data_IF_557935675263
#
_entry.id   IF_557935675263
#
_cell.length_a   1.000
_cell.length_b   1.000
_cell.length_c   1.000
_cell.angle_alpha   90.00
_cell.angle_beta   90.00
_cell.angle_gamma   90.00
#
_symmetry.space_group_name_H-M   'P 1'
#
loop_
_entity.id
_entity.type
_entity.pdbx_description
1 polymer ?
#
# COMPACT_ATOMS: atom_id res chain seq x y z
N UNK A 1 12.68 -33.73 -82.39
CA UNK A 1 13.47 -32.40 -83.10
C UNK A 1 12.85 -30.92 -82.84
N UNK A 2 13.72 -30.31 -82.75
CA UNK A 2 14.27 -28.56 -82.22
C UNK A 2 12.58 -27.77 -82.39
N UNK A 3 12.25 -27.17 -81.63
CA UNK A 3 11.23 -26.16 -81.79
C UNK A 3 12.14 -24.62 -80.81
N UNK A 4 12.38 -24.15 -81.93
CA UNK A 4 12.22 -22.45 -81.55
C UNK A 4 11.17 -21.94 -82.00
N UNK A 5 11.24 -20.45 -81.85
CA UNK A 5 11.53 -19.32 -80.83
C UNK A 5 10.22 -18.66 -80.28
N UNK A 6 10.50 -17.65 -79.46
CA UNK A 6 10.25 -16.02 -79.61
C UNK A 6 11.61 -15.22 -79.20
N UNK A 7 11.25 -13.96 -79.79
CA UNK A 7 12.83 -12.78 -79.17
C UNK A 7 11.79 -11.91 -78.37
N UNK A 8 12.78 -11.36 -77.37
CA UNK A 8 12.42 -9.86 -77.18
C UNK A 8 13.67 -9.38 -76.39
N UNK A 9 14.31 -8.37 -77.00
CA UNK A 9 15.25 -7.65 -76.95
C UNK A 9 14.97 -6.49 -75.99
N UNK A 10 15.76 -6.36 -74.77
CA UNK A 10 15.78 -5.06 -74.07
C UNK A 10 17.62 -4.69 -73.67
N UNK A 11 17.59 -3.41 -74.02
CA UNK A 11 18.84 -2.24 -74.11
C UNK A 11 19.57 -2.62 -73.12
N UNK A 12 20.42 -2.45 -72.91
CA UNK A 12 21.49 -1.99 -71.85
C UNK A 12 21.60 -0.29 -71.57
N UNK A 13 21.50 0.10 -70.78
CA UNK A 13 22.16 1.87 -70.36
C UNK A 13 22.60 1.52 -69.15
N UNK A 14 23.48 2.57 -68.32
CA UNK A 14 24.06 2.43 -66.94
C UNK A 14 23.87 3.55 -66.78
N UNK A 15 23.86 4.12 -65.83
CA UNK A 15 24.20 5.02 -64.78
C UNK A 15 24.07 4.39 -63.26
N UNK A 16 25.41 4.76 -62.39
CA UNK A 16 26.00 5.03 -60.65
C UNK A 16 24.92 4.31 -59.91
N UNK A 17 26.11 3.44 -59.48
CA UNK A 17 26.32 2.87 -57.98
C UNK A 17 26.59 4.44 -57.30
N UNK A 18 25.58 4.05 -56.44
CA UNK A 18 24.73 4.32 -55.27
C UNK A 18 23.63 3.42 -54.25
N UNK A 19 23.96 3.28 -53.25
CA UNK A 19 23.77 2.54 -52.36
C UNK A 19 23.07 2.10 -51.55
N UNK A 20 22.13 1.39 -51.98
CA UNK A 20 21.20 0.56 -50.77
C UNK A 20 20.98 -1.34 -50.77
N UNK A 21 21.64 -1.35 -49.68
CA UNK A 21 21.91 -3.10 -49.30
C UNK A 21 20.29 -4.08 -49.28
N UNK A 22 20.03 -4.61 -50.35
CA UNK A 22 19.06 -5.76 -49.72
C UNK A 22 19.43 -6.50 -48.62
N UNK A 23 19.77 -6.15 -47.06
CA UNK A 23 19.81 -7.24 -46.38
C UNK A 23 18.46 -8.08 -45.79
N UNK A 24 18.31 -8.91 -46.47
CA UNK A 24 17.16 -10.22 -45.75
C UNK A 24 17.55 -11.07 -44.38
N UNK A 25 17.33 -9.65 -43.84
CA UNK A 25 18.23 -10.33 -42.60
C UNK A 25 17.18 -9.91 -41.29
N UNK A 26 15.93 -11.39 -41.27
CA UNK A 26 15.45 -11.53 -40.23
C UNK A 26 15.83 -10.90 -38.60
N UNK A 27 16.28 -9.65 -38.64
CA UNK A 27 16.53 -9.69 -37.67
C UNK A 27 15.69 -9.66 -35.81
N UNK A 28 15.35 -10.38 -35.33
CA UNK A 28 14.80 -10.36 -33.89
C UNK A 28 16.05 -9.93 -33.25
N UNK A 29 15.85 -8.63 -32.99
CA UNK A 29 17.07 -8.06 -31.50
C UNK A 29 16.20 -8.37 -30.47
N UNK A 30 16.23 -8.78 -29.52
CA UNK A 30 16.21 -9.59 -28.41
C UNK A 30 16.19 -7.96 -27.41
N UNK A 31 14.83 -7.48 -27.06
CA UNK A 31 14.54 -6.70 -26.25
C UNK A 31 15.71 -7.25 -24.98
N UNK A 32 16.49 -5.76 -24.64
CA UNK A 32 17.28 -5.66 -23.57
C UNK A 32 16.65 -5.12 -22.36
N UNK A 33 17.16 -5.38 -20.59
CA UNK A 33 16.24 -4.47 -19.57
C UNK A 33 16.57 -3.10 -19.61
N UNK A 34 17.22 -2.87 -20.82
CA UNK A 34 17.30 -0.97 -20.69
C UNK A 34 16.31 -0.15 -20.73
N UNK A 35 15.54 1.09 -20.62
CA UNK A 35 14.68 2.09 -20.13
C UNK A 35 14.80 2.70 -21.11
N UNK A 36 14.07 3.03 -22.14
CA UNK A 36 14.28 4.48 -23.70
C UNK A 36 14.50 5.33 -22.71
N UNK A 37 13.63 6.06 -21.62
CA UNK A 37 13.68 7.02 -21.23
C UNK A 37 14.50 7.11 -19.58
N UNK A 38 14.64 8.27 -19.08
CA UNK A 38 14.83 8.22 -18.13
C UNK A 38 14.50 10.17 -17.52
N UNK A 39 13.68 10.44 -16.78
CA UNK A 39 13.12 11.88 -16.71
C UNK A 39 12.87 12.27 -14.84
N UNK A 40 12.90 13.52 -14.96
CA UNK A 40 12.30 14.04 -13.59
C UNK A 40 10.80 13.38 -13.21
N UNK A 41 10.01 14.45 -13.80
CA UNK A 41 8.59 14.10 -14.39
C UNK A 41 7.82 13.44 -15.41
N UNK A 42 6.54 13.33 -14.89
CA UNK A 42 5.79 12.80 -16.06
C UNK A 42 5.94 13.72 -17.34
N UNK A 43 5.39 14.74 -16.85
CA UNK A 43 5.80 15.88 -17.70
C UNK A 43 6.48 15.78 -19.09
N UNK A 44 7.88 15.24 -18.41
CA UNK A 44 8.92 15.74 -19.21
C UNK A 44 9.07 14.18 -20.40
N UNK A 45 7.89 13.57 -20.42
CA UNK A 45 7.99 12.40 -21.38
C UNK A 45 7.74 12.82 -22.89
N UNK A 46 7.80 12.45 -24.15
CA UNK A 46 7.64 13.13 -25.26
C UNK A 46 5.96 12.14 -25.26
N UNK A 47 5.07 12.96 -26.21
CA UNK A 47 3.62 11.96 -26.36
C UNK A 47 3.60 10.20 -26.40
N UNK A 48 3.51 9.94 -26.35
CA UNK A 48 2.81 8.26 -26.24
C UNK A 48 2.10 8.09 -27.79
N UNK A 49 2.91 7.56 -28.73
CA UNK A 49 2.69 7.25 -29.97
C UNK A 49 2.83 5.83 -31.01
N UNK A 50 2.26 5.57 -32.06
CA UNK A 50 2.00 4.16 -32.30
C UNK A 50 3.20 3.47 -32.74
N UNK A 51 4.67 4.73 -33.01
CA UNK A 51 5.68 4.70 -33.44
C UNK A 51 6.47 4.83 -32.04
N UNK A 52 5.67 4.54 -31.00
CA UNK A 52 6.54 4.53 -29.59
C UNK A 52 6.21 3.47 -28.63
N UNK A 53 4.70 2.59 -29.10
CA UNK A 53 4.31 1.84 -28.31
C UNK A 53 5.45 0.27 -27.94
N UNK A 54 5.18 0.31 -26.05
CA UNK A 54 5.88 -0.44 -25.78
C UNK A 54 7.44 0.42 -25.59
N UNK A 55 7.65 1.49 -25.84
CA UNK A 55 8.72 2.40 -25.00
C UNK A 55 8.85 2.31 -23.24
N UNK A 56 9.81 2.52 -22.81
CA UNK A 56 9.48 2.43 -21.28
C UNK A 56 10.30 3.69 -20.48
N UNK A 57 9.76 4.23 -19.88
CA UNK A 57 10.33 5.25 -18.97
C UNK A 57 10.55 5.04 -17.27
N UNK A 58 11.72 5.53 -17.07
CA UNK A 58 11.35 6.13 -15.45
C UNK A 58 11.47 7.31 -15.15
N UNK A 59 10.75 7.70 -14.45
CA UNK A 59 10.36 8.85 -13.58
C UNK A 59 10.89 8.72 -12.36
N UNK A 60 11.76 10.10 -11.98
CA UNK A 60 12.49 9.81 -10.54
C UNK A 60 11.51 10.38 -9.57
N UNK A 61 10.70 11.23 -9.74
CA UNK A 61 10.07 11.88 -9.16
C UNK A 61 8.66 10.66 -8.61
N UNK A 62 8.90 10.50 -7.21
CA UNK A 62 8.36 8.96 -6.95
C UNK A 62 8.84 7.21 -7.21
N UNK A 63 9.97 7.72 -7.94
CA UNK A 63 11.03 6.23 -8.49
C UNK A 63 9.74 5.32 -9.81
N UNK A 64 8.92 5.80 -10.34
CA UNK A 64 8.18 5.11 -10.94
C UNK A 64 8.43 4.95 -12.72
N UNK A 65 7.34 3.64 -13.01
CA UNK A 65 8.58 3.14 -13.93
C UNK A 65 6.62 3.07 -14.56
N UNK A 66 7.18 3.39 -16.13
CA UNK A 66 5.94 3.50 -17.08
C UNK A 66 6.17 2.79 -18.43
N UNK A 67 4.94 2.13 -19.37
CA UNK A 67 5.49 1.89 -20.48
C UNK A 67 3.99 2.73 -20.99
N UNK A 68 4.63 3.19 -22.95
CA UNK A 68 3.95 3.88 -23.79
C UNK A 68 2.88 2.53 -24.05
N UNK A 69 1.68 2.99 -24.11
CA UNK A 69 0.45 1.79 -24.33
C UNK A 69 -1.22 1.93 -24.24
N UNK A 70 -1.68 1.56 -25.21
CA UNK A 70 -2.81 2.32 -25.88
C UNK A 70 -2.38 3.76 -26.27
N UNK A 71 -1.68 4.62 -26.71
CA UNK A 71 -0.74 5.66 -27.40
C UNK A 71 -1.40 6.91 -25.80
N UNK A 72 -1.09 5.87 -24.64
CA UNK A 72 -0.78 6.94 -23.28
C UNK A 72 0.54 6.30 -22.50
N UNK A 73 1.06 6.91 -21.52
CA UNK A 73 1.85 6.56 -21.05
C UNK A 73 1.13 5.78 -19.46
N UNK A 74 1.19 4.14 -19.29
CA UNK A 74 0.21 3.94 -18.41
C UNK A 74 1.69 3.33 -17.09
N UNK A 75 0.93 3.58 -16.07
CA UNK A 75 2.07 3.17 -14.72
C UNK A 75 2.19 2.32 -14.61
N UNK A 76 3.47 1.46 -14.56
CA UNK A 76 3.63 -0.41 -14.36
C UNK A 76 3.66 -0.54 -12.81
N UNK A 77 4.76 0.00 -12.41
CA UNK A 77 5.26 -0.26 -10.84
C UNK A 77 6.24 0.93 -10.49
N UNK A 78 6.38 0.82 -9.12
CA UNK A 78 7.32 2.25 -8.59
C UNK A 78 8.79 0.84 -7.91
N UNK A 79 9.51 1.55 -7.97
CA UNK A 79 10.89 0.73 -7.47
C UNK A 79 11.22 1.61 -5.94
N UNK A 80 11.71 0.88 -5.31
CA UNK A 80 12.46 0.99 -3.88
C UNK A 80 13.32 1.89 -3.70
N UNK A 81 14.08 1.63 -4.40
CA UNK A 81 15.25 2.93 -4.28
C UNK A 81 15.75 2.87 -5.49
N UNK A 82 16.67 4.22 -6.14
CA UNK A 82 17.14 4.66 -7.35
C UNK A 82 18.91 4.95 -6.99
N UNK A 83 19.33 4.53 -7.96
CA UNK A 83 21.06 4.87 -7.29
C UNK A 83 21.73 5.03 -8.28
N UNK A 84 22.67 5.81 -8.74
CA UNK A 84 23.45 6.13 -9.81
C UNK A 84 24.40 5.44 -10.40
N UNK A 85 25.10 4.27 -9.26
CA UNK A 85 25.87 3.37 -9.74
C UNK A 85 25.55 2.04 -8.23
N UNK A 86 26.58 0.66 -9.20
CA UNK A 86 26.22 -0.36 -8.73
C UNK A 86 27.15 -0.42 -7.13
N UNK A 87 27.93 0.41 -7.34
CA UNK A 87 28.83 0.71 -5.64
C UNK A 87 28.30 1.22 -4.88
N UNK A 88 26.85 2.02 -5.28
CA UNK A 88 26.30 3.01 -4.30
C UNK A 88 25.10 1.87 -3.91
N UNK A 89 24.44 0.83 -4.57
CA UNK A 89 23.58 -0.15 -4.57
C UNK A 89 24.28 -0.94 -3.45
N UNK A 90 23.17 -0.63 -2.26
CA UNK A 90 22.79 -1.40 -0.68
C UNK A 90 22.69 -2.70 -0.95
N UNK A 91 23.89 -3.62 -0.56
CA UNK A 91 23.38 -5.43 -0.54
C UNK A 91 22.30 -5.56 -0.97
N UNK A 92 22.18 -6.74 -1.48
CA UNK A 92 20.63 -7.39 -1.28
C UNK A 92 21.28 -8.50 -0.19
N UNK A 93 20.16 -8.87 0.65
CA UNK A 93 19.84 -9.53 1.70
C UNK A 93 18.96 -10.30 1.98
N UNK A 94 18.87 -11.82 2.70
CA UNK A 94 17.58 -11.79 3.25
C UNK A 94 15.96 -11.25 3.73
N UNK A 95 16.66 -9.80 4.29
CA UNK A 95 15.98 -8.91 4.64
C UNK A 95 15.45 -7.80 3.88
N UNK A 96 16.10 -8.43 2.59
CA UNK A 96 15.54 -7.30 1.39
C UNK A 96 14.82 -7.60 0.35
N UNK A 97 14.94 -9.41 0.24
CA UNK A 97 14.20 -10.32 -0.30
C UNK A 97 13.22 -10.06 -0.93
N UNK A 98 12.94 -9.60 -2.14
CA UNK A 98 11.49 -9.18 -3.17
C UNK A 98 11.72 -7.54 -3.59
N UNK A 99 12.67 -6.81 -2.79
CA UNK A 99 13.09 -5.70 -3.12
C UNK A 99 13.41 -5.37 -4.56
N UNK A 100 13.51 -3.83 -4.97
CA UNK A 100 13.17 -3.45 -6.26
C UNK A 100 14.18 -2.01 -6.20
N UNK A 101 15.18 -1.85 -7.28
CA UNK A 101 16.15 -0.75 -7.50
C UNK A 101 15.98 -0.19 -8.64
N UNK A 102 16.29 0.67 -8.86
CA UNK A 102 16.76 1.16 -10.46
C UNK A 102 18.02 1.35 -10.23
N UNK A 103 18.88 1.17 -11.37
CA UNK A 103 20.18 1.59 -11.64
C UNK A 103 21.07 2.45 -12.77
N UNK A 104 20.59 3.63 -12.78
CA UNK A 104 20.44 4.65 -13.02
C UNK A 104 21.60 4.74 -14.17
N UNK A 105 22.79 4.63 -13.88
CA UNK A 105 23.72 4.27 -15.19
C UNK A 105 24.17 3.02 -16.09
N UNK A 106 23.09 1.94 -15.98
CA UNK A 106 22.85 1.15 -16.91
C UNK A 106 21.44 1.34 -17.38
N UNK A 107 20.35 2.00 -16.51
CA UNK A 107 19.18 2.14 -16.64
C UNK A 107 18.34 1.48 -17.11
N UNK A 108 18.56 0.65 -15.84
CA UNK A 108 18.25 -1.10 -15.63
C UNK A 108 17.09 -1.11 -14.42
N UNK A 109 16.01 -2.22 -15.05
CA UNK A 109 15.51 -2.28 -13.01
C UNK A 109 15.87 -3.45 -12.70
N UNK A 110 16.09 -3.94 -11.09
CA UNK A 110 17.61 -4.96 -10.48
C UNK A 110 15.62 -5.58 -9.42
N UNK A 111 16.33 -6.46 -8.73
CA UNK A 111 15.33 -7.58 -7.78
C UNK A 111 16.06 -8.43 -7.17
N UNK A 112 16.00 -8.21 -5.91
CA UNK A 112 16.81 -8.81 -5.20
C UNK A 112 16.23 -10.45 -4.59
N UNK A 113 17.22 -11.28 -4.84
CA UNK A 113 16.28 -12.52 -4.68
C UNK A 113 18.04 -13.41 -4.19
N UNK A 114 17.48 -14.25 -3.45
CA UNK A 114 18.12 -14.96 -2.71
C UNK A 114 19.25 -14.54 -2.43
N UNK A 115 19.96 -13.59 -1.86
CA UNK A 115 21.08 -12.92 -1.20
C UNK A 115 22.03 -12.13 -2.49
N UNK A 116 21.10 -12.02 -3.99
CA UNK A 116 21.94 -11.10 -5.23
C UNK A 116 20.92 -10.35 -5.83
N UNK A 117 21.15 -9.43 -6.04
CA UNK A 117 20.50 -8.36 -7.38
C UNK A 117 20.48 -9.40 -8.85
N UNK A 118 19.55 -9.52 -9.37
CA UNK A 118 19.21 -9.88 -10.54
C UNK A 118 18.41 -8.58 -11.45
N UNK A 119 18.51 -8.21 -12.89
CA UNK A 119 18.17 -7.51 -13.59
C UNK A 119 16.99 -8.52 -13.71
N UNK A 120 16.23 -7.34 -13.70
CA UNK A 120 14.29 -7.81 -14.24
C UNK A 120 13.97 -7.30 -15.18
N UNK A 121 13.87 -8.12 -15.92
CA UNK A 121 13.18 -7.82 -17.38
C UNK A 121 11.47 -7.09 -17.16
N UNK A 122 11.49 -5.93 -18.25
CA UNK A 122 10.40 -5.46 -18.47
C UNK A 122 9.05 -6.45 -18.82
N UNK A 123 9.09 -7.33 -19.75
CA UNK A 123 8.27 -7.81 -20.41
C UNK A 123 7.65 -9.48 -19.67
N UNK A 124 8.69 -9.29 -18.76
CA UNK A 124 7.83 -10.98 -17.36
C UNK A 124 6.54 -10.06 -16.64
N UNK A 125 6.57 -8.82 -16.97
CA UNK A 125 5.15 -7.78 -16.46
C UNK A 125 4.25 -7.73 -17.12
N UNK A 126 4.46 -7.56 -18.52
CA UNK A 126 3.77 -7.89 -19.92
C UNK A 126 3.26 -8.66 -20.08
N UNK A 127 4.02 -10.15 -20.46
CA UNK A 127 3.17 -11.35 -20.89
C UNK A 127 2.32 -11.46 -19.52
N UNK A 128 2.37 -11.49 -18.01
CA UNK A 128 1.67 -11.73 -16.86
C UNK A 128 0.63 -11.35 -17.55
N UNK A 129 0.24 -10.36 -18.56
CA UNK A 129 -1.51 -9.94 -18.69
C UNK A 129 -1.97 -11.04 -20.06
N UNK A 130 -0.83 -11.78 -20.86
CA UNK A 130 -1.47 -12.74 -21.51
C UNK A 130 -1.64 -14.32 -21.71
N UNK A 131 -2.30 -15.46 -22.06
CA UNK A 131 -2.26 -16.39 -21.29
C UNK A 131 -1.93 -17.46 -22.13
N UNK A 132 -0.45 -18.02 -22.49
CA UNK A 132 0.39 -18.91 -23.00
C UNK A 132 1.57 -19.53 -22.21
N UNK A 133 1.20 -20.52 -21.37
CA UNK A 133 2.40 -21.24 -20.49
C UNK A 133 2.80 -22.16 -21.59
N UNK A 134 4.28 -21.26 -21.64
CA UNK A 134 5.50 -22.47 -22.36
C UNK A 134 6.59 -22.36 -21.24
N UNK A 135 6.87 -23.28 -20.85
CA UNK A 135 7.75 -23.74 -19.49
C UNK A 135 9.27 -23.84 -20.34
N UNK A 136 10.20 -22.68 -20.09
CA UNK A 136 11.68 -22.65 -20.64
C UNK A 136 12.38 -22.13 -19.36
N UNK A 137 12.91 -22.59 -18.61
CA UNK A 137 13.94 -22.57 -18.13
C UNK A 137 15.33 -22.28 -18.62
N UNK A 138 15.56 -21.06 -18.69
CA UNK A 138 17.47 -21.03 -18.80
C UNK A 138 17.52 -19.45 -18.71
N UNK A 139 19.11 -18.38 -18.38
CA UNK A 139 19.19 -17.36 -18.81
C UNK A 139 19.25 -16.02 -17.98
N UNK A 140 19.03 -16.21 -16.87
CA UNK A 140 19.50 -15.17 -16.12
C UNK A 140 20.80 -14.57 -16.18
N UNK A 141 21.08 -13.42 -16.61
CA UNK A 141 22.70 -12.82 -15.96
C UNK A 141 23.32 -12.51 -14.87
N UNK A 142 23.69 -13.13 -14.23
CA UNK A 142 24.76 -12.60 -12.85
C UNK A 142 25.54 -11.53 -13.08
N UNK A 143 25.44 -10.57 -12.19
CA UNK A 143 26.60 -9.24 -12.10
C UNK A 143 27.76 -9.72 -10.85
N UNK A 144 28.80 -9.39 -11.57
CA UNK A 144 29.97 -10.17 -11.05
C UNK A 144 30.23 -9.45 -9.62
N UNK A 145 29.97 -10.44 -8.61
CA UNK A 145 30.40 -10.19 -7.10
C UNK A 145 31.85 -9.63 -6.65
N UNK A 146 31.82 -8.57 -6.20
CA UNK A 146 33.39 -8.27 -5.36
C UNK A 146 33.54 -8.77 -3.97
N UNK A 147 34.89 -9.59 -3.52
CA UNK A 147 34.83 -10.48 -2.61
C UNK A 147 35.45 -10.15 -1.29
N UNK A 148 34.63 -10.35 -0.18
CA UNK A 148 35.32 -10.02 1.27
C UNK A 148 34.67 -11.04 1.93
N UNK A 149 35.16 -12.05 2.64
CA UNK A 149 35.63 -12.40 4.03
C UNK A 149 34.34 -13.47 4.79
N UNK A 150 35.24 -14.89 4.92
CA UNK A 150 34.62 -15.37 6.19
C UNK A 150 33.31 -16.06 6.79
N UNK A 151 33.41 -17.27 5.95
CA UNK A 151 32.35 -18.63 6.68
C UNK A 151 32.81 -19.07 8.48
N UNK A 152 31.64 -18.86 8.87
CA UNK A 152 32.11 -19.94 10.02
C UNK A 152 30.75 -20.60 10.05
N UNK A 153 30.98 -21.98 10.08
CA UNK A 153 29.36 -22.49 11.13
C UNK A 153 29.11 -23.70 11.87
N UNK A 154 28.66 -23.88 12.45
CA UNK A 154 27.92 -24.38 13.27
C UNK A 154 26.47 -24.68 13.76
N UNK A 155 26.03 -25.69 13.76
CA UNK A 155 24.69 -26.07 14.16
C UNK A 155 25.19 -27.03 15.53
N UNK A 156 24.62 -26.86 16.71
CA UNK A 156 23.58 -28.21 16.89
C UNK A 156 22.23 -28.11 17.66
N UNK A 157 21.26 -28.76 17.62
CA UNK A 157 20.06 -29.02 18.17
C UNK A 157 20.57 -29.50 19.67
N UNK A 158 18.99 -29.43 20.90
CA UNK A 158 19.03 -30.16 21.71
C UNK A 158 17.23 -29.94 21.95
N UNK A 159 16.81 -31.37 22.38
CA UNK A 159 15.12 -31.68 22.65
C UNK A 159 15.33 -32.34 23.59
N UNK A 160 13.70 -32.42 23.96
CA UNK A 160 13.45 -33.23 25.27
C UNK A 160 13.55 -32.62 27.13
N UNK A 161 12.80 -32.63 27.51
CA UNK A 161 11.31 -33.30 27.55
C UNK A 161 10.33 -32.53 28.58
N UNK A 162 8.99 -32.41 27.57
CA UNK A 162 7.37 -32.43 28.22
C UNK A 162 7.42 -32.96 30.16
N UNK A 163 6.66 -32.73 30.86
CA UNK A 163 5.83 -33.29 31.41
C UNK A 163 4.55 -32.17 32.27
N UNK A 164 3.45 -33.13 31.91
CA UNK A 164 2.06 -32.13 32.13
C UNK A 164 1.22 -32.76 33.07
N UNK A 165 0.36 -31.63 33.81
CA UNK A 165 -0.77 -32.05 34.88
C UNK A 165 -1.52 -31.01 35.36
N UNK A 166 -3.04 -31.18 35.06
CA UNK A 166 -4.28 -30.52 35.62
C UNK A 166 -4.00 -31.46 37.16
N UNK A 167 -5.20 -31.40 38.18
CA UNK A 167 -6.36 -30.53 38.43
C UNK A 167 -6.75 -30.61 40.41
N UNK A 168 -7.40 -29.95 41.01
CA UNK A 168 -8.92 -29.18 40.40
C UNK A 168 -9.13 -28.12 41.56
N UNK A 169 -10.01 -26.83 41.38
CA UNK A 169 -11.37 -26.26 42.05
C UNK A 169 -11.39 -26.11 43.42
N UNK A 170 -11.98 -24.59 43.07
CA UNK A 170 -12.80 -24.40 44.20
C UNK A 170 -12.80 -23.28 45.40
N UNK A 171 -12.98 -22.17 44.96
CA UNK A 171 -14.11 -21.06 45.84
C UNK A 171 -13.82 -20.59 47.03
N UNK A 172 -14.49 -19.08 46.91
CA UNK A 172 -14.48 -18.39 48.20
C UNK A 172 -13.43 -17.37 49.08
N UNK A 173 -13.76 -16.58 49.39
CA UNK A 173 -15.05 -15.13 50.20
C UNK A 173 -14.24 -13.72 49.68
N UNK A 174 -15.54 -12.98 50.11
CA UNK A 174 -14.93 -11.83 50.31
C UNK A 174 -14.57 -10.98 51.64
N UNK A 175 -13.45 -10.04 50.98
CA UNK A 175 -12.65 -9.19 52.25
C UNK A 175 -13.89 -7.54 51.84
N UNK A 176 -14.22 -7.04 52.83
CA UNK A 176 -14.92 -5.76 52.75
C UNK A 176 -14.11 -4.07 52.81
N UNK A 177 -14.09 -3.02 52.21
CA UNK A 177 -13.97 -1.85 52.78
C UNK A 177 -14.73 -1.05 52.24
N UNK A 178 -15.01 -0.46 54.39
CA UNK A 178 -15.99 0.63 53.76
C UNK A 178 -15.16 2.31 53.97
N UNK A 179 -16.06 3.12 53.64
CA UNK A 179 -16.29 3.74 54.56
C UNK A 179 -17.29 5.08 54.13
N UNK A 180 -17.67 5.81 54.81
CA UNK A 180 -18.96 6.98 54.46
C UNK A 180 -18.89 8.11 54.39
N UNK A 181 -19.19 9.33 53.85
CA UNK A 181 -19.62 10.56 53.49
C UNK A 181 -19.61 10.98 55.10
N UNK A 182 -19.11 12.80 54.96
CA UNK A 182 -19.36 13.45 55.68
C UNK A 182 -18.93 15.02 54.32
N UNK A 183 -20.00 15.92 54.57
CA UNK A 183 -19.85 17.32 53.74
C UNK A 183 -19.71 18.39 54.32
N UNK A 184 -18.99 19.35 54.10
CA UNK A 184 -19.29 20.98 55.15
C UNK A 184 -18.80 22.10 54.20
N UNK A 185 -20.52 22.50 53.50
CA UNK A 185 -20.68 24.58 53.62
C UNK A 185 -19.48 25.16 52.89
N UNK A 186 -20.08 26.34 52.61
CA UNK A 186 -19.47 27.46 51.74
C UNK A 186 -19.32 28.48 52.91
N UNK A 187 -18.62 30.10 52.21
CA UNK A 187 -18.93 31.20 51.88
C UNK A 187 -18.60 31.95 51.48
N UNK A 188 -19.12 33.36 50.39
CA UNK A 188 -18.66 34.07 50.19
C UNK A 188 -17.36 35.13 50.31
N UNK A 189 -16.78 36.21 49.23
CA UNK A 189 -16.72 37.49 49.05
C UNK A 189 -16.36 38.13 47.87
N UNK A 190 -17.14 39.46 47.75
CA UNK A 190 -16.73 39.84 46.44
C UNK A 190 -15.80 41.02 46.42
N UNK A 191 -14.51 41.40 45.83
CA UNK A 191 -14.99 42.79 44.51
C UNK A 191 -13.48 43.37 44.42
N UNK A 192 -13.52 44.02 43.10
CA UNK A 192 -12.88 45.31 42.14
C UNK A 192 -11.69 44.88 42.03
N UNK A 193 -12.07 45.32 40.63
CA UNK A 193 -10.92 46.58 39.64
C UNK A 193 -9.53 46.90 39.99
N UNK A 194 -8.55 46.38 38.56
CA UNK A 194 -7.99 47.63 38.12
C UNK A 194 -7.77 47.41 36.49
N UNK A 195 -7.54 48.44 35.97
CA UNK A 195 -7.38 48.01 34.38
C UNK A 195 -5.95 48.44 34.14
N UNK A 196 -5.53 47.94 33.29
CA UNK A 196 -4.20 48.31 32.22
C UNK A 196 -4.31 48.26 30.78
N UNK A 197 -3.78 49.14 29.97
CA UNK A 197 -4.23 49.43 28.59
C UNK A 197 -2.88 49.34 28.16
N UNK A 198 -2.36 47.90 27.49
CA UNK A 198 -1.23 47.88 26.36
C UNK A 198 -1.89 47.81 25.14
N UNK A 199 -1.63 48.46 23.79
CA UNK A 199 -1.72 47.97 22.74
C UNK A 199 -1.01 47.74 21.88
N UNK A 200 -1.08 46.62 21.63
CA UNK A 200 -0.21 45.75 20.43
C UNK A 200 -0.83 44.94 19.59
N UNK A 201 -1.00 45.88 18.31
CA UNK A 201 -1.45 45.33 16.94
C UNK A 201 -0.47 44.33 16.63
N UNK A 202 -0.34 43.70 16.57
CA UNK A 202 0.19 42.20 15.91
C UNK A 202 -0.66 41.72 14.76
N UNK A 203 -0.32 41.85 13.59
CA UNK A 203 -1.14 41.29 12.54
C UNK A 203 -0.66 39.36 12.63
N UNK A 204 -1.65 38.54 14.03
CA UNK A 204 -1.80 37.38 14.00
C UNK A 204 -2.34 36.79 12.62
N UNK A 205 -1.38 36.33 11.68
CA UNK A 205 -1.37 35.13 10.74
C UNK A 205 -1.78 34.58 11.20
N UNK A 206 -3.75 34.25 11.14
CA UNK A 206 -4.09 33.05 11.71
C UNK A 206 -3.82 30.91 11.51
N UNK A 207 -2.98 31.09 12.55
CA UNK A 207 -2.70 29.03 12.74
C UNK A 207 -3.95 29.40 13.09
N UNK A 208 -5.19 28.33 12.10
CA UNK A 208 -6.11 27.65 12.03
C UNK A 208 -5.69 26.61 12.93
N UNK A 209 -5.98 26.61 14.59
CA UNK A 209 -6.45 25.25 15.39
C UNK A 209 -7.01 24.48 14.47
N UNK A 210 -6.63 23.27 14.59
CA UNK A 210 -7.78 22.63 13.49
C UNK A 210 -8.82 22.28 14.59
N UNK A 211 -9.94 22.38 14.38
CA UNK A 211 -11.52 21.73 15.02
C UNK A 211 -10.93 19.94 14.95
N UNK A 212 -10.67 19.67 16.83
CA UNK A 212 -10.82 18.58 16.89
C UNK A 212 -11.88 17.85 18.37
N UNK A 213 -12.76 17.30 17.90
CA UNK A 213 -13.48 16.47 18.90
C UNK A 213 -13.47 15.01 18.50
N UNK A 214 -13.79 14.96 20.29
CA UNK A 214 -14.05 13.28 20.05
C UNK A 214 -15.23 13.01 20.62
N UNK A 215 -15.83 11.56 20.11
CA UNK A 215 -17.28 11.06 20.57
C UNK A 215 -17.16 9.52 20.42
N UNK A 216 -18.73 8.89 20.32
CA UNK A 216 -18.52 7.46 20.25
C UNK A 216 -20.25 7.54 19.34
N UNK A 217 -19.77 6.20 18.50
CA UNK A 217 -21.06 5.95 17.69
C UNK A 217 -20.98 4.24 18.33
N UNK A 218 -22.42 3.74 18.14
CA UNK A 218 -23.00 2.73 18.30
C UNK A 218 -23.52 1.96 16.93
N UNK A 219 -22.92 0.88 16.85
CA UNK A 219 -23.69 0.20 15.38
C UNK A 219 -24.71 -0.38 15.74
N UNK A 220 -25.92 -0.14 15.49
CA UNK A 220 -27.28 -1.07 15.62
C UNK A 220 -27.18 -2.69 15.26
N UNK A 221 -26.40 -3.03 14.47
CA UNK A 221 -26.12 -4.20 13.68
C UNK A 221 -25.53 -4.99 14.64
N UNK A 222 -24.47 -4.93 15.53
CA UNK A 222 -24.25 -6.21 16.53
C UNK A 222 -24.02 -5.27 17.64
N UNK A 223 -23.95 -4.22 18.33
CA UNK A 223 -23.69 -3.70 19.21
C UNK A 223 -22.64 -2.78 19.85
N UNK A 224 -21.68 -3.02 18.88
CA UNK A 224 -20.12 -2.59 19.04
C UNK A 224 -20.11 -0.98 19.16
N UNK A 225 -19.91 -0.48 20.10
CA UNK A 225 -19.15 1.17 20.39
C UNK A 225 -17.67 1.52 19.73
N UNK A 226 -17.89 2.35 19.05
CA UNK A 226 -16.86 2.56 18.22
C UNK A 226 -16.70 4.10 18.85
N UNK A 227 -15.25 4.37 19.18
CA UNK A 227 -14.84 6.06 19.41
C UNK A 227 -14.90 6.41 18.07
N UNK A 228 -15.28 7.99 17.94
CA UNK A 228 -15.26 8.72 16.93
C UNK A 228 -14.61 9.99 16.93
N UNK A 229 -13.96 10.54 16.02
CA UNK A 229 -12.57 11.92 15.86
C UNK A 229 -13.19 12.56 14.98
N UNK A 230 -13.41 14.25 15.05
CA UNK A 230 -13.42 15.17 13.98
C UNK A 230 -11.97 15.64 13.97
N UNK A 231 -11.51 15.78 12.36
CA UNK A 231 -10.57 16.34 12.26
C UNK A 231 -10.85 17.23 11.06
N UNK A 232 -10.55 18.65 11.19
CA UNK A 232 -10.90 19.65 10.19
C UNK A 232 -12.73 19.57 10.17
N UNK A 233 -12.80 18.83 8.91
CA UNK A 233 -14.00 18.87 8.30
C UNK A 233 -14.74 16.88 8.22
N UNK A 234 -13.86 16.71 8.41
CA UNK A 234 -14.28 15.11 8.79
C UNK A 234 -14.62 14.32 9.95
N UNK A 235 -16.21 13.94 10.22
CA UNK A 235 -15.89 12.72 11.10
C UNK A 235 -15.49 10.69 10.99
N UNK A 236 -14.31 10.84 11.60
CA UNK A 236 -14.05 9.80 11.05
C UNK A 236 -14.28 8.10 12.64
N UNK A 237 -14.22 6.96 12.25
CA UNK A 237 -14.23 6.36 13.03
C UNK A 237 -12.85 6.46 13.86
N UNK A 238 -12.78 6.62 15.06
CA UNK A 238 -11.15 6.47 16.05
C UNK A 238 -10.53 4.73 15.97
N UNK A 239 -11.48 3.82 15.26
CA UNK A 239 -11.39 2.52 16.08
C UNK A 239 -11.38 1.71 14.44
N UNK A 240 -10.88 0.36 14.34
CA UNK A 240 -11.03 -0.29 13.09
C UNK A 240 -12.62 -0.70 13.02
N UNK A 241 -12.86 -0.97 12.40
CA UNK A 241 -14.40 -1.88 11.93
C UNK A 241 -14.36 -3.36 12.90
N UNK A 242 -15.34 -3.68 13.27
CA UNK A 242 -15.01 -4.44 13.75
C UNK A 242 -16.47 -5.67 13.46
N UNK A 243 -17.54 -5.46 13.03
CA UNK A 243 -18.43 -6.07 11.97
C UNK A 243 -18.14 -7.40 11.22
N UNK A 244 -18.74 -8.59 11.76
CA UNK A 244 -18.77 -9.70 11.33
C UNK A 244 -19.20 -10.13 9.79
N UNK A 245 -18.64 -9.37 8.84
CA UNK A 245 -18.97 -9.60 7.45
C UNK A 245 -18.83 -11.21 6.59
N UNK A 246 -20.18 -12.14 6.12
CA UNK A 246 -19.64 -13.36 5.70
C UNK A 246 -20.66 -13.90 4.49
N UNK A 247 -20.97 -13.00 3.42
CA UNK A 247 -21.35 -13.16 2.60
C UNK A 247 -21.16 -13.56 1.49
N UNK A 248 -21.66 -14.86 0.77
CA UNK A 248 -21.02 -15.53 -0.24
C UNK A 248 -19.70 -15.60 -0.64
N UNK A 249 -18.73 -15.60 -1.30
CA UNK A 249 -17.22 -14.97 -0.69
C UNK A 249 -16.34 -13.89 -0.55
N UNK A 250 -17.35 -13.02 -0.28
CA UNK A 250 -16.67 -11.78 0.45
C UNK A 250 -17.13 -11.94 1.91
N UNK A 251 -15.63 -11.66 2.65
CA UNK A 251 -15.19 -12.18 3.83
C UNK A 251 -14.53 -11.19 4.72
N UNK A 252 -14.80 -11.57 6.27
CA UNK A 252 -14.40 -10.51 7.03
C UNK A 252 -13.41 -11.51 8.09
N UNK A 253 -11.89 -11.71 8.24
CA UNK A 253 -10.89 -12.24 9.65
C UNK A 253 -11.23 -11.20 10.48
N UNK A 254 -10.33 -12.15 11.60
CA UNK A 254 -9.56 -11.72 12.62
C UNK A 254 -8.18 -12.26 12.35
N UNK A 255 -7.06 -11.16 12.94
CA UNK A 255 -5.62 -11.49 12.28
C UNK A 255 -5.17 -12.89 13.05
N UNK A 256 -4.65 -13.67 12.19
CA UNK A 256 -4.79 -15.30 12.32
C UNK A 256 -5.69 -16.22 12.63
N UNK A 257 -6.83 -15.50 12.48
CA UNK A 257 -8.64 -16.35 12.77
C UNK A 257 -8.58 -16.26 14.01
N UNK A 258 -7.60 -15.56 15.18
CA UNK A 258 -8.17 -15.78 16.66
C UNK A 258 -8.81 -14.46 17.37
N UNK A 259 -10.15 -14.68 17.70
CA UNK A 259 -11.17 -14.01 18.69
C UNK A 259 -10.25 -12.65 19.11
N UNK A 260 -9.27 -12.62 20.12
CA UNK A 260 -9.12 -11.10 20.71
C UNK A 260 -8.12 -10.58 19.64
N UNK A 261 -7.81 -11.25 18.60
CA UNK A 261 -7.56 -9.86 17.64
C UNK A 261 -8.20 -9.36 17.10
N UNK A 262 -9.77 -10.03 16.84
CA UNK A 262 -10.39 -8.89 16.39
C UNK A 262 -10.64 -8.14 17.17
N UNK A 263 -11.05 -8.15 18.94
CA UNK A 263 -10.71 -7.34 19.80
C UNK A 263 -9.81 -6.48 19.97
N UNK A 264 -8.90 -6.25 19.79
CA UNK A 264 -7.27 -5.92 19.41
C UNK A 264 -7.30 -4.71 18.63
N UNK A 265 -7.74 -5.62 17.61
CA UNK A 265 -7.30 -4.78 15.56
C UNK A 265 -8.77 -4.36 15.02
N UNK A 266 -9.58 -4.79 15.66
CA UNK A 266 -11.14 -4.98 14.59
C UNK A 266 -10.55 -5.76 13.18
N UNK A 267 -11.02 -6.35 12.38
CA UNK A 267 -11.57 -7.21 11.30
C UNK A 267 -10.77 -6.56 10.22
N UNK A 268 -10.02 -7.58 10.09
CA UNK A 268 -9.42 -7.76 8.01
C UNK A 268 -10.72 -7.56 6.91
N UNK A 269 -11.00 -7.42 6.03
CA UNK A 269 -12.03 -7.22 5.41
C UNK A 269 -10.95 -8.00 4.13
N UNK A 270 -11.81 -8.75 3.33
CA UNK A 270 -11.81 -8.97 1.83
C UNK A 270 -12.53 -7.26 1.22
N UNK A 271 -11.61 -7.14 -0.07
CA UNK A 271 -12.12 -5.60 -0.73
C UNK A 271 -13.72 -5.79 -0.99
N UNK A 272 -13.90 -7.00 -1.42
CA UNK A 272 -15.48 -8.11 -1.33
C UNK A 272 -16.42 -7.63 -0.24
N UNK A 273 -15.80 -7.55 0.68
CA UNK A 273 -16.46 -7.13 1.64
C UNK A 273 -16.55 -5.62 2.15
N UNK A 274 -15.34 -5.31 2.39
CA UNK A 274 -15.31 -3.58 2.52
C UNK A 274 -16.35 -3.46 1.20
N UNK A 275 -16.59 -3.33 0.14
CA UNK A 275 -17.39 -3.01 -0.61
C UNK A 275 -19.06 -3.40 -0.72
N UNK A 276 -19.26 -4.42 0.26
CA UNK A 276 -21.02 -5.16 0.30
C UNK A 276 -20.57 -5.36 -1.02
N UNK A 277 -19.83 -6.37 -1.78
CA UNK A 277 -20.44 -6.65 -3.05
C UNK A 277 -22.08 -7.37 -2.67
N UNK A 278 -22.63 -8.17 -1.85
CA UNK A 278 -23.98 -8.76 -2.10
C UNK A 278 -24.87 -7.60 -2.17
N UNK A 279 -24.68 -6.86 -1.58
CA UNK A 279 -25.83 -5.63 -1.22
C UNK A 279 -26.58 -5.57 -0.28
N UNK A 280 -25.86 -6.15 0.80
CA UNK A 280 -26.96 -6.45 2.14
C UNK A 280 -27.31 -4.95 2.57
N UNK A 281 -26.34 -4.19 2.36
CA UNK A 281 -26.31 -2.62 3.13
C UNK A 281 -26.65 -1.52 2.07
N UNK A 282 -26.15 -1.69 1.28
CA UNK A 282 -26.62 -0.80 -0.29
C UNK A 282 -25.96 -1.18 -1.49
N UNK A 283 -27.02 -1.05 -2.73
CA UNK A 283 -26.45 -1.40 -4.23
C UNK A 283 -25.37 -0.46 -4.16
N UNK A 284 -24.61 0.34 -3.47
CA UNK A 284 -23.25 1.19 -3.91
C UNK A 284 -21.75 0.47 -4.49
N UNK A 285 -21.66 -0.92 -3.91
CA UNK A 285 -20.93 -1.57 -4.27
C UNK A 285 -20.70 -3.05 -4.40
N UNK A 286 -22.06 -3.27 -5.32
CA UNK A 286 -22.75 -4.24 -5.01
C UNK A 286 -21.91 -5.13 -6.45
N UNK A 287 -21.60 -5.95 -6.46
CA UNK A 287 -20.67 -7.16 -7.50
C UNK A 287 -19.83 -6.40 -7.81
N UNK A 288 -18.90 -5.46 -7.09
CA UNK A 288 -17.46 -5.33 -6.91
C UNK A 288 -16.77 -6.33 -6.25
N UNK A 289 -15.79 -6.55 -6.88
CA UNK A 289 -14.51 -7.86 -6.28
C UNK A 289 -13.50 -7.89 -7.56
N UNK A 290 -12.64 -9.18 -7.00
CA UNK A 290 -11.61 -9.82 -7.92
C UNK A 290 -12.22 -10.14 -9.08
N UNK A 291 -11.30 -10.42 -9.86
CA UNK A 291 -11.51 -10.16 -11.39
C UNK A 291 -13.10 -9.57 -11.83
N UNK A 292 -13.46 -8.54 -11.63
CA UNK A 292 -14.88 -7.53 -11.78
C UNK A 292 -14.69 -6.50 -11.74
N UNK A 293 -14.59 -5.74 -12.71
CA UNK A 293 -14.57 -3.96 -12.86
C UNK A 293 -15.50 -3.62 -12.24
N UNK A 294 -15.58 -2.87 -11.26
CA UNK A 294 -16.68 -2.36 -10.14
C UNK A 294 -17.22 -1.12 -11.05
N UNK A 295 -18.41 -1.09 -10.66
CA UNK A 295 -19.46 0.12 -10.70
C UNK A 295 -19.99 0.81 -9.99
N UNK A 296 -19.26 1.62 -8.93
CA UNK A 296 -19.06 2.18 -7.53
C UNK A 296 -20.35 3.17 -7.95
N UNK A 297 -21.31 3.33 -7.12
CA UNK A 297 -22.15 4.81 -7.07
C UNK A 297 -22.06 4.99 -5.43
N UNK A 298 -20.53 6.47 -5.79
CA UNK A 298 -20.34 7.18 -4.30
C UNK A 298 -21.26 7.89 -3.78
N UNK A 299 -21.00 8.37 -2.78
CA UNK A 299 -19.63 7.64 -1.75
C UNK A 299 -20.33 5.91 -1.28
N UNK A 300 -19.58 5.19 -1.84
CA UNK A 300 -19.59 3.79 -1.26
C UNK A 300 -19.63 3.34 -0.03
N UNK A 301 -20.93 2.90 0.78
CA UNK A 301 -21.28 2.58 2.14
C UNK A 301 -20.39 1.67 2.16
N UNK A 302 -20.84 0.56 1.77
CA UNK A 302 -20.24 -0.98 1.85
C UNK A 302 -20.27 -1.48 2.96
N UNK A 303 -19.13 -1.79 3.99
CA UNK A 303 -19.93 -2.60 5.14
C UNK A 303 -19.88 -1.71 5.96
N UNK A 304 -19.89 -0.42 6.25
CA UNK A 304 -19.90 0.64 6.99
C UNK A 304 -21.27 0.58 7.27
N UNK A 305 -21.66 1.17 8.69
CA UNK A 305 -22.86 1.22 9.46
C UNK A 305 -23.78 2.65 8.43
N UNK A 306 -25.01 2.55 8.93
CA UNK A 306 -25.91 3.57 8.14
C UNK A 306 -25.24 5.16 8.68
N UNK A 307 -25.46 5.88 7.86
CA UNK A 307 -24.57 7.46 8.24
C UNK A 307 -23.08 7.46 7.83
N UNK A 308 -22.86 6.44 7.75
CA UNK A 308 -21.18 6.29 6.94
C UNK A 308 -20.94 5.56 5.49
N UNK A 309 -19.41 5.54 5.38
CA UNK A 309 -19.53 4.92 4.43
C UNK A 309 -17.66 4.67 4.21
N UNK A 310 -17.31 4.48 3.05
CA UNK A 310 -16.31 3.50 3.05
C UNK A 310 -14.92 4.79 2.24
N UNK A 311 -14.20 5.38 2.86
CA UNK A 311 -13.86 6.29 2.03
C UNK A 311 -12.63 5.99 1.30
N UNK A 312 -12.83 7.60 -0.20
CA UNK A 312 -12.25 6.94 -1.19
C UNK A 312 -10.97 7.84 -1.11
N UNK A 313 -10.41 7.16 -2.12
CA UNK A 313 -8.51 7.95 -1.82
C UNK A 313 -8.29 9.46 -1.51
N UNK A 314 -9.77 10.58 -2.39
CA UNK A 314 -9.40 11.18 -1.94
C UNK A 314 -9.86 12.26 -0.80
N UNK A 315 -10.76 11.30 0.01
CA UNK A 315 -10.68 11.45 1.16
C UNK A 315 -9.82 11.22 2.25
N UNK A 316 -9.15 10.32 1.99
CA UNK A 316 -8.14 9.90 3.33
C UNK A 316 -7.03 10.85 2.69
N UNK A 317 -6.74 11.43 1.62
CA UNK A 317 -6.07 12.42 1.26
C UNK A 317 -6.67 13.89 1.92
N UNK A 318 -7.22 13.95 1.98
CA UNK A 318 -7.86 15.32 2.76
C UNK A 318 -7.78 14.99 4.10
N UNK A 319 -8.05 13.99 4.58
CA UNK A 319 -7.42 13.60 6.36
C UNK A 319 -5.98 13.67 6.80
N UNK A 320 -5.37 13.17 5.17
CA UNK A 320 -3.50 13.53 5.61
C UNK A 320 -3.20 15.08 5.11
N UNK A 321 -3.90 15.88 4.49
CA UNK A 321 -3.81 17.32 4.20
C UNK A 321 -3.97 17.98 5.97
N UNK A 322 -5.29 17.55 6.28
CA UNK A 322 -5.91 18.49 7.63
C UNK A 322 -4.43 18.02 8.59
N UNK A 323 -3.90 16.77 8.63
CA UNK A 323 -2.62 16.61 9.50
C UNK A 323 -1.17 16.92 9.18
N UNK A 324 -0.93 17.45 7.96
CA UNK A 324 -0.03 18.07 8.00
C UNK A 324 1.01 17.93 6.63
N UNK A 325 0.51 16.71 5.98
CA UNK A 325 0.66 15.93 4.65
C UNK A 325 1.04 14.29 5.21
N UNK A 326 1.20 13.56 4.07
CA UNK A 326 1.51 12.22 4.07
C UNK A 326 2.64 12.24 4.69
N UNK A 327 4.31 12.82 4.46
CA UNK A 327 4.84 12.72 5.30
C UNK A 327 5.11 12.75 6.85
N UNK A 328 4.16 13.41 7.42
CA UNK A 328 4.34 13.42 8.71
C UNK A 328 2.74 12.43 9.49
N UNK A 329 1.96 12.14 8.67
CA UNK A 329 0.70 11.49 9.09
C UNK A 329 0.68 10.89 9.52
N UNK A 330 1.75 9.98 9.59
CA UNK A 330 2.27 8.29 9.77
C UNK A 330 2.73 8.53 11.46
N UNK A 331 3.59 9.45 12.07
CA UNK A 331 3.74 9.54 13.26
C UNK A 331 2.24 10.43 13.98
N UNK A 332 1.57 11.27 13.77
CA UNK A 332 1.09 11.54 13.94
C UNK A 332 -0.23 11.06 14.45
N UNK A 333 -0.63 9.97 13.33
CA UNK A 333 -1.89 9.10 13.51
C UNK A 333 -1.68 7.57 14.07
N UNK A 334 -0.72 7.46 14.18
CA UNK A 334 -0.39 6.23 14.41
C UNK A 334 -0.56 5.93 16.20
N UNK A 335 -1.18 4.58 16.56
CA UNK A 335 -1.53 4.96 17.77
C UNK A 335 0.01 4.91 18.86
N UNK A 336 0.04 5.15 20.24
CA UNK A 336 0.60 5.36 21.22
C UNK A 336 1.38 3.98 21.37
N UNK A 337 0.53 3.18 21.79
CA UNK A 337 1.24 1.70 21.74
C UNK A 337 0.58 0.78 20.55
N UNK A 338 1.69 -0.44 20.54
CA UNK A 338 0.91 -1.66 19.57
C UNK A 338 2.38 -1.82 18.93
N UNK A 339 2.91 -0.96 18.11
CA UNK A 339 4.13 -0.98 16.80
C UNK A 339 5.05 -1.32 17.71
N UNK A 340 6.08 -2.29 16.71
CA UNK A 340 7.07 -2.94 17.01
C UNK A 340 8.47 -1.44 16.94
N UNK A 341 9.47 -1.91 17.52
CA UNK A 341 10.65 -1.05 17.33
C UNK A 341 11.51 -1.29 16.47
N UNK A 342 11.82 -0.25 15.58
CA UNK A 342 12.75 -0.59 14.41
C UNK A 342 14.18 0.14 14.93
N UNK A 343 14.95 -0.70 14.82
CA UNK A 343 16.82 0.12 14.70
C UNK A 343 16.76 0.58 16.23
N UNK A 344 16.06 -0.14 16.85
CA UNK A 344 16.02 0.62 18.17
C UNK A 344 15.45 1.85 18.51
N UNK A 345 14.88 2.30 18.08
CA UNK A 345 13.47 3.33 18.30
C UNK A 345 12.03 2.82 17.98
N UNK A 346 11.16 3.07 19.24
CA UNK A 346 9.95 2.86 18.93
C UNK A 346 9.30 3.23 17.70
N UNK A 347 8.68 2.08 17.22
CA UNK A 347 7.84 2.84 15.77
C UNK A 347 5.95 3.10 15.95
N UNK A 348 5.52 3.23 17.44
CA UNK A 348 4.39 3.77 18.08
C UNK A 348 4.51 5.51 17.42
N UNK A 349 3.01 5.75 17.37
CA UNK A 349 3.25 6.90 17.29
C UNK A 349 2.84 8.11 17.68
N UNK A 350 2.51 9.32 17.47
CA UNK A 350 1.66 10.53 19.01
C UNK A 350 0.14 10.38 19.26
N UNK A 351 -0.11 10.01 18.12
CA UNK A 351 -1.55 9.83 18.23
C UNK A 351 -2.19 11.43 18.56
N UNK A 352 -1.41 12.51 18.21
CA UNK A 352 -2.04 14.04 18.53
C UNK A 352 -3.73 13.83 18.71
N UNK A 353 -4.22 13.85 17.58
CA UNK A 353 -6.41 13.89 17.07
C UNK A 353 -6.48 12.88 18.06
N UNK A 354 -5.87 11.74 18.72
CA UNK A 354 -6.65 10.11 18.90
C UNK A 354 -7.14 9.57 17.78
N UNK A 355 -6.64 9.32 16.91
CA UNK A 355 -7.07 8.66 15.89
C UNK A 355 -6.59 7.24 15.43
N UNK A 356 -5.92 7.00 16.34
CA UNK A 356 -5.49 5.68 16.75
C UNK A 356 -5.17 4.86 16.10
N UNK A 357 -4.02 4.51 14.65
CA UNK A 357 -3.65 3.64 13.75
C UNK A 357 -3.47 2.70 14.27
N UNK A 358 -3.88 1.35 14.63
CA UNK A 358 -3.04 0.02 15.14
C UNK A 358 -2.62 -0.95 13.92
N UNK A 359 -1.48 -1.52 14.49
CA UNK A 359 -0.68 -2.50 13.23
C UNK A 359 -1.52 -4.05 13.32
N UNK A 360 -2.09 -3.89 12.50
CA UNK A 360 -3.81 -5.17 12.65
C UNK A 360 -2.46 -5.82 11.21
N UNK A 361 -1.56 -5.61 10.52
CA UNK A 361 -1.14 -6.52 9.73
C UNK A 361 -2.22 -6.77 8.23
N UNK A 362 -1.65 -7.73 7.55
CA UNK A 362 -2.92 -7.79 6.55
C UNK A 362 -2.84 -9.49 6.49
N UNK A 363 -4.27 -9.98 5.83
CA UNK A 363 -4.61 -11.41 5.36
C UNK A 363 -3.35 -11.11 4.02
N UNK A 364 -3.29 -12.30 3.37
CA UNK A 364 -2.60 -12.58 2.09
C UNK A 364 -4.16 -13.16 1.38
N UNK A 365 -4.07 -13.26 0.25
CA UNK A 365 -4.69 -14.46 -1.00
C UNK A 365 -4.58 -15.50 -0.57
N UNK A 366 -3.05 -16.07 -0.22
CA UNK A 366 -2.92 -17.60 0.06
C UNK A 366 -3.28 -17.84 1.58
N UNK A 367 -3.76 -16.70 2.53
CA UNK A 367 -4.27 -17.19 3.02
C UNK A 367 -3.54 -17.36 4.45
N UNK A 368 -2.36 -16.49 4.39
CA UNK A 368 -1.28 -16.19 5.46
C UNK A 368 -2.05 -14.85 6.36
N UNK A 369 -0.92 -14.67 7.37
CA UNK A 369 -1.44 -13.47 8.12
C UNK A 369 -0.24 -12.89 8.64
N UNK A 370 0.48 -11.81 7.76
CA UNK A 370 1.60 -11.20 8.42
C UNK A 370 1.60 -9.69 8.65
N UNK A 371 2.82 -8.94 8.98
CA UNK A 371 3.52 -7.73 9.37
C UNK A 371 2.13 -7.35 10.75
N UNK A 372 1.68 -7.58 11.43
CA UNK A 372 0.91 -6.92 12.66
C UNK A 372 1.86 -7.35 13.79
N UNK A 373 2.02 -5.71 14.22
CA UNK A 373 3.03 -5.03 15.01
C UNK A 373 3.61 -3.96 14.34
N UNK A 374 3.95 -3.92 12.91
CA UNK A 374 4.81 -3.74 12.17
C UNK A 374 3.92 -2.96 10.77
N UNK A 375 2.75 -2.79 10.20
CA UNK A 375 1.92 -2.58 9.34
C UNK A 375 0.62 -2.36 9.87
N UNK A 376 -0.15 -1.04 9.05
CA UNK A 376 -1.58 -0.94 9.54
C UNK A 376 -1.73 -0.75 7.79
N UNK A 377 -3.04 -1.36 7.17
CA UNK A 377 -3.55 -1.46 5.96
C UNK A 377 -4.42 -1.01 5.74
N UNK A 378 -5.71 -0.51 5.17
CA UNK A 378 -6.67 0.28 5.05
C UNK A 378 -7.11 0.04 3.55
N UNK A 379 -7.98 -0.53 3.12
CA UNK A 379 -8.79 -0.96 1.92
C UNK A 379 -9.62 0.65 1.97
N UNK A 380 -9.92 1.23 0.79
CA UNK A 380 -11.08 2.16 0.49
C UNK A 380 -11.76 2.02 -0.94
N UNK A 381 -12.73 2.72 -1.36
CA UNK A 381 -13.86 2.08 -2.14
C UNK A 381 -12.85 2.44 -3.59
N UNK A 382 -12.14 3.14 -3.71
CA UNK A 382 -11.44 3.31 -4.89
C UNK A 382 -10.93 2.00 -5.48
N UNK A 383 -11.22 1.57 -6.49
CA UNK A 383 -10.79 0.69 -7.75
C UNK A 383 -9.64 1.17 -8.66
N UNK A 384 -8.51 0.64 -8.94
CA UNK A 384 -7.53 0.46 -9.95
C UNK A 384 -8.16 -0.54 -11.33
N UNK A 385 -8.55 -1.75 -10.84
CA UNK A 385 -8.66 -2.73 -12.09
C UNK A 385 -9.49 -4.14 -11.48
N UNK A 386 -9.78 -4.38 -12.55
CA UNK A 386 -10.70 -5.70 -12.11
C UNK A 386 -9.85 -6.73 -11.12
N UNK A 387 -8.83 -6.79 -10.87
CA UNK A 387 -8.43 -7.58 -9.93
C UNK A 387 -7.70 -6.29 -8.75
N UNK A 388 -7.21 -5.40 -8.71
CA UNK A 388 -6.40 -4.30 -8.27
C UNK A 388 -7.03 -3.26 -7.07
N UNK A 389 -7.36 -3.00 -5.80
CA UNK A 389 -7.87 -1.91 -5.16
C UNK A 389 -6.83 -1.45 -4.76
N UNK A 390 -7.22 0.13 -4.72
CA UNK A 390 -6.41 1.32 -3.82
C UNK A 390 -5.97 1.02 -2.32
N UNK A 391 -5.04 1.34 -1.64
CA UNK A 391 -5.03 0.69 -0.24
C UNK A 391 -4.02 1.84 0.47
N UNK A 392 -4.36 2.48 1.55
CA UNK A 392 -3.19 2.95 2.78
C UNK A 392 -2.53 2.34 3.38
N UNK A 393 -1.17 2.34 3.34
CA UNK A 393 -0.21 1.81 4.81
C UNK A 393 0.21 2.48 5.53
N UNK A 394 0.23 2.67 6.90
CA UNK A 394 1.14 2.73 7.64
C UNK A 394 2.18 1.47 8.23
N UNK A 395 3.62 2.30 8.41
CA UNK A 395 4.87 1.03 8.67
C UNK A 395 5.64 1.97 9.67
N UNK A 396 5.83 0.56 10.30
CA UNK A 396 6.15 1.03 11.75
C UNK A 396 7.84 1.60 12.07
N UNK A 397 8.76 1.34 11.07
CA UNK A 397 9.81 2.11 10.59
C UNK A 397 9.80 3.89 10.29
N UNK A 398 8.80 3.75 9.79
CA UNK A 398 8.42 5.31 9.13
C UNK A 398 7.80 6.27 9.61
N UNK A 399 7.82 7.81 9.44
CA UNK A 399 7.04 8.77 9.79
C UNK A 399 5.89 9.28 8.86
N UNK A 400 5.76 8.56 7.53
CA UNK A 400 5.26 9.14 6.96
C UNK A 400 3.72 7.70 6.67
N UNK A 401 2.72 7.90 5.53
CA UNK A 401 2.03 7.41 5.14
C UNK A 401 1.68 7.20 3.78
N UNK A 402 1.99 5.99 3.32
CA UNK A 402 2.03 5.81 2.19
C UNK A 402 0.69 4.82 0.88
N UNK A 403 0.67 5.01 -0.24
CA UNK A 403 -0.71 4.47 -0.88
C UNK A 403 0.27 3.33 -2.13
N UNK A 404 -1.39 2.67 -2.18
CA UNK A 404 -0.49 1.75 -3.29
C UNK A 404 -1.83 0.98 -4.28
N UNK A 405 -1.46 0.08 -4.62
CA UNK A 405 -2.91 -0.70 -5.20
C UNK A 405 -2.41 -2.39 -5.17
N UNK A 406 -3.20 -3.13 -4.44
CA UNK A 406 -2.98 -5.34 -3.93
C UNK A 406 -4.24 -5.48 -4.52
N UNK A 407 -3.71 -6.95 -4.52
CA UNK A 407 -5.51 -7.63 -5.00
C UNK A 407 -6.42 -7.66 -4.11
N UNK A 408 -7.80 -7.98 -4.63
CA UNK A 408 -8.51 -7.21 -4.29
C UNK A 408 -9.15 -8.54 -2.68
N UNK A 409 -8.34 -9.50 -3.11
CA UNK A 409 -8.32 -10.91 -2.15
C UNK A 409 -7.94 -10.68 -1.11
N UNK A 410 -7.01 -9.56 -0.69
CA UNK A 410 -6.19 -9.69 0.33
C UNK A 410 -7.15 -9.60 1.84
N UNK A 411 -6.84 -9.29 2.79
CA UNK A 411 -7.47 -8.71 3.82
C UNK A 411 -6.92 -7.87 4.69
N UNK A 412 -7.80 -5.82 4.59
CA UNK A 412 -7.28 -5.09 5.26
C UNK A 412 -8.17 -4.35 6.19
N UNK A 413 -7.42 -3.88 6.94
CA UNK A 413 -8.23 -3.00 8.01
C UNK A 413 -9.58 -2.19 7.09
N UNK A 414 -10.62 -1.88 7.91
CA UNK A 414 -11.77 -0.65 7.47
C UNK A 414 -12.03 0.39 8.30
N UNK A 415 -11.91 1.85 7.73
CA UNK A 415 -11.98 3.13 8.79
C UNK A 415 -13.25 3.74 8.21
N UNK A 416 -13.96 3.71 9.09
CA UNK A 416 -15.87 4.36 8.48
C UNK A 416 -16.03 6.13 8.27
N UNK A 417 -15.85 6.71 7.63
CA UNK A 417 -15.81 8.06 7.32
C UNK A 417 -17.43 8.26 7.30
N UNK A 418 -17.74 9.48 8.30
CA UNK A 418 -19.67 9.97 8.16
C UNK A 418 -19.50 10.82 6.90
N UNK A 419 -20.98 10.53 6.70
CA UNK A 419 -21.84 11.18 5.57
C UNK A 419 -22.56 12.27 6.28
#
# INVERSE_FOLDING_TARGET
>A
MKKQPIIFTIAAVALFLTACGDDNGSSVSGFGSDFAYTKETLDDLPNCTSDREQDTAFIRDGNEIYVCEDLRWKFVRAVIDSVQTVDELSACTDAREGERAFLESERVALVCSGGKWYKFDIDDLLESSSSAVSSSSDAWEELPSSSSAAKVSSSSSVKVSSSSSAIVSSSSEKVSSSSAIVSSSSENVSSSSATVVSSSSVEESSSSSLEVSHGTFTDSRDGQVYKTVTIGTQTWMAENLNYDYNEGTAKSYCYRNEPDSCAKYGRLYLWSAAMDSAGVFSDGGKGCGYDTTCKATEPVRGVCPEGWHLPSDTEWKTLFTAVGGTGTAGIILKSTSGWDDYEGKSGNGTDEYGFSVLPAGDRTDDDYYLGAGKYAYFWGSTENSSRYAYYWDFYYGYEGVYSGYNLKGKGYSVRCLKD
#
